data_IF_166291911291
#
_entry.id   IF_166291911291
#
_cell.length_a   1.000
_cell.length_b   1.000
_cell.length_c   1.000
_cell.angle_alpha   90.00
_cell.angle_beta   90.00
_cell.angle_gamma   90.00
#
_symmetry.space_group_name_H-M   'P 1'
#
loop_
_entity.id
_entity.type
_entity.pdbx_description
1 polymer ?
#
# COMPACT_ATOMS: atom_id res chain seq x y z
N UNK A 1 -15.98 -6.45 23.21
CA UNK A 1 -14.65 -5.26 22.70
C UNK A 1 -15.93 -4.47 21.38
N UNK A 2 -15.70 -2.90 21.89
CA UNK A 2 -16.71 -2.15 20.87
C UNK A 2 -15.24 -1.79 19.84
N UNK A 3 -15.57 -2.07 18.62
CA UNK A 3 -15.04 -1.81 17.49
C UNK A 3 -15.71 0.02 17.03
N UNK A 4 -14.36 0.34 16.91
CA UNK A 4 -14.34 1.85 16.89
C UNK A 4 -14.86 1.70 15.19
N UNK A 5 -15.65 2.90 15.11
CA UNK A 5 -16.66 3.48 14.00
C UNK A 5 -15.60 4.31 13.30
N UNK A 6 -15.09 4.43 12.54
CA UNK A 6 -14.15 5.70 11.93
C UNK A 6 -15.19 6.20 10.96
N UNK A 7 -15.00 7.83 11.00
CA UNK A 7 -15.82 8.72 9.78
C UNK A 7 -15.38 8.61 8.94
N UNK A 8 -15.80 8.62 7.56
CA UNK A 8 -15.45 8.70 6.13
C UNK A 8 -15.12 10.32 6.09
N UNK A 9 -13.23 10.48 5.71
CA UNK A 9 -12.90 11.43 4.98
C UNK A 9 -13.30 12.33 4.07
N UNK A 10 -12.88 13.46 4.09
CA UNK A 10 -13.08 13.99 3.06
C UNK A 10 -12.21 13.78 1.73
N UNK A 11 -11.09 13.95 2.43
CA UNK A 11 -9.79 13.28 1.78
C UNK A 11 -9.86 12.76 1.03
N UNK A 12 -10.98 11.57 0.97
CA UNK A 12 -11.09 10.27 0.48
C UNK A 12 -11.80 11.04 -0.90
N UNK A 13 -12.53 11.02 -0.76
CA UNK A 13 -13.83 11.63 -1.76
C UNK A 13 -13.11 12.57 -2.85
N UNK A 14 -12.18 13.49 -2.77
CA UNK A 14 -11.00 14.50 -3.21
C UNK A 14 -10.26 13.12 -4.36
N UNK A 15 -9.77 11.95 -3.52
CA UNK A 15 -8.41 11.56 -4.04
C UNK A 15 -8.89 10.75 -5.46
N UNK A 16 -8.32 10.96 -6.39
CA UNK A 16 -8.56 10.49 -7.75
C UNK A 16 -8.67 9.06 -7.79
N UNK A 17 -8.20 8.28 -7.34
CA UNK A 17 -8.32 6.78 -6.75
C UNK A 17 -9.90 6.25 -6.44
N UNK A 18 -10.52 7.13 -5.85
CA UNK A 18 -11.69 6.99 -4.81
C UNK A 18 -12.95 7.56 -5.83
N UNK A 19 -12.74 8.89 -5.52
CA UNK A 19 -13.57 10.21 -6.45
C UNK A 19 -14.68 9.23 -7.69
N UNK A 20 -14.16 8.65 -8.56
CA UNK A 20 -14.88 8.32 -9.56
C UNK A 20 -16.45 7.57 -9.20
N UNK A 21 -15.88 6.89 -7.81
CA UNK A 21 -17.02 5.63 -7.64
C UNK A 21 -17.53 5.65 -6.59
N UNK A 22 -16.84 6.33 -5.25
CA UNK A 22 -17.54 6.94 -4.51
C UNK A 22 -18.22 7.63 -3.93
N UNK A 23 -19.15 7.59 -2.95
CA UNK A 23 -20.40 8.89 -2.62
C UNK A 23 -20.40 8.62 -1.25
N UNK A 24 -20.79 9.82 -0.66
CA UNK A 24 -21.32 9.99 0.90
C UNK A 24 -22.56 9.51 0.27
N UNK A 25 -22.89 8.10 1.82
CA UNK A 25 -24.88 8.32 2.25
C UNK A 25 -25.27 9.65 2.67
N UNK A 26 -26.32 9.81 2.20
CA UNK A 26 -27.06 11.40 2.65
C UNK A 26 -27.53 10.61 3.50
N UNK A 27 -27.87 9.49 4.09
CA UNK A 27 -28.19 8.72 5.53
C UNK A 27 -27.51 8.70 6.59
N UNK A 28 -26.43 8.33 5.67
CA UNK A 28 -25.65 7.90 6.86
C UNK A 28 -23.72 8.15 6.43
N UNK A 29 -23.29 9.08 7.75
CA UNK A 29 -21.55 9.62 7.60
C UNK A 29 -20.95 8.49 7.81
N UNK A 30 -21.43 7.64 8.58
CA UNK A 30 -20.43 6.30 8.85
C UNK A 30 -20.59 5.45 7.30
N UNK A 31 -21.09 5.41 6.31
CA UNK A 31 -21.55 4.81 5.31
C UNK A 31 -20.77 5.21 4.26
N UNK A 32 -19.99 4.99 3.38
CA UNK A 32 -20.03 5.06 1.93
C UNK A 32 -20.45 3.53 0.76
N UNK A 33 -21.27 4.75 -0.22
CA UNK A 33 -22.00 3.73 -1.28
C UNK A 33 -21.13 3.94 -2.55
N UNK A 34 -20.67 2.93 -2.86
CA UNK A 34 -20.18 2.33 -4.30
C UNK A 34 -21.41 2.59 -5.54
N UNK A 35 -20.99 4.21 -6.23
CA UNK A 35 -21.83 4.39 -7.46
C UNK A 35 -22.16 3.29 -8.46
N UNK A 36 -21.05 2.60 -8.42
CA UNK A 36 -20.80 1.20 -9.45
C UNK A 36 -21.84 0.18 -9.40
N UNK A 37 -21.26 -0.78 -7.91
CA UNK A 37 -21.66 -1.30 -7.37
C UNK A 37 -23.30 -1.35 -6.73
N UNK A 38 -23.79 0.02 -6.37
CA UNK A 38 -24.91 0.27 -5.45
C UNK A 38 -24.70 -0.51 -4.52
N UNK A 39 -23.29 -0.58 -3.81
CA UNK A 39 -23.64 -1.37 -2.35
C UNK A 39 -23.10 -0.39 -0.89
N UNK A 40 -22.92 -0.40 -0.13
CA UNK A 40 -22.58 0.13 1.16
C UNK A 40 -20.98 -0.43 1.37
N UNK A 41 -19.94 0.43 1.50
CA UNK A 41 -18.50 -0.02 1.58
C UNK A 41 -18.14 0.56 3.31
N UNK A 42 -17.56 -0.02 3.69
CA UNK A 42 -16.94 0.73 4.99
C UNK A 42 -16.26 2.10 4.79
N UNK A 43 -16.05 2.88 5.94
CA UNK A 43 -15.30 3.87 5.49
C UNK A 43 -13.56 3.50 6.13
N UNK A 44 -13.16 2.45 6.09
CA UNK A 44 -11.85 2.38 6.40
C UNK A 44 -11.08 2.39 5.05
N UNK A 45 -10.14 2.78 4.83
CA UNK A 45 -9.22 3.36 3.38
C UNK A 45 -8.81 1.78 3.30
N UNK A 46 -8.58 0.50 3.75
CA UNK A 46 -7.87 -0.96 3.15
C UNK A 46 -9.24 -1.30 2.99
N UNK A 47 -10.41 -1.13 3.22
CA UNK A 47 -11.69 -1.78 2.84
C UNK A 47 -12.20 -1.23 1.37
N UNK A 48 -11.55 0.26 1.47
CA UNK A 48 -11.91 1.21 0.18
C UNK A 48 -11.29 0.78 -1.22
N UNK A 49 -10.03 0.23 -0.81
CA UNK A 49 -8.87 -0.64 -1.55
C UNK A 49 -9.35 -1.80 -2.26
N UNK A 50 -9.79 -2.94 -1.06
CA UNK A 50 -10.11 -3.88 -1.75
C UNK A 50 -11.35 -3.95 -2.56
N UNK A 51 -12.31 -3.24 -1.80
CA UNK A 51 -13.19 -3.14 -2.49
C UNK A 51 -13.03 -3.00 -4.38
N UNK A 52 -12.49 -1.90 -4.22
CA UNK A 52 -12.04 -1.22 -5.92
C UNK A 52 -11.66 -2.82 -6.55
N UNK A 53 -10.62 -3.23 -5.99
CA UNK A 53 -10.16 -4.36 -6.74
C UNK A 53 -11.10 -6.36 -6.80
N UNK A 54 -12.55 -5.68 -6.34
CA UNK A 54 -13.24 -6.77 -6.85
C UNK A 54 -13.87 -6.93 -7.90
N UNK A 55 -13.99 -8.17 -8.56
CA UNK A 55 -14.96 -8.79 -9.50
C UNK A 55 -16.03 -7.75 -10.43
N UNK A 56 -16.87 -7.29 -8.96
CA UNK A 56 -18.13 -7.16 -9.66
C UNK A 56 -17.69 -5.29 -9.76
N UNK A 57 -16.75 -4.75 -9.02
CA UNK A 57 -16.49 -3.66 -9.34
C UNK A 57 -15.61 -3.29 -10.42
N UNK A 58 -14.76 -4.43 -10.92
CA UNK A 58 -14.05 -4.14 -12.20
C UNK A 58 -14.74 -4.30 -13.27
N UNK A 59 -15.80 -5.17 -13.52
CA UNK A 59 -16.95 -5.44 -14.71
C UNK A 59 -17.56 -4.18 -14.70
N UNK A 60 -17.75 -3.53 -13.69
CA UNK A 60 -18.94 -2.44 -13.53
C UNK A 60 -18.01 -1.19 -13.92
N UNK A 61 -17.00 -0.97 -13.80
CA UNK A 61 -15.98 -0.02 -13.74
C UNK A 61 -16.03 0.43 -15.50
N UNK A 62 -16.67 1.50 -15.80
CA UNK A 62 -16.65 1.81 -17.58
C UNK A 62 -14.94 2.31 -17.64
N UNK A 63 -14.13 3.04 -17.19
CA UNK A 63 -12.71 2.85 -17.35
C UNK A 63 -11.56 1.52 -17.61
N UNK A 64 -12.39 0.30 -17.31
CA UNK A 64 -11.87 -1.05 -17.63
C UNK A 64 -12.48 -1.48 -18.56
N UNK A 65 -13.70 -1.22 -18.95
CA UNK A 65 -14.06 -1.68 -20.58
C UNK A 65 -14.02 -1.08 -21.44
N UNK A 66 -13.46 0.29 -21.82
CA UNK A 66 -12.71 1.02 -22.58
C UNK A 66 -11.53 0.10 -23.22
N UNK A 67 -10.58 -0.97 -22.55
CA UNK A 67 -9.54 -1.53 -23.37
C UNK A 67 -10.25 -2.52 -23.68
N UNK A 68 -11.19 -3.64 -23.97
CA UNK A 68 -12.21 -4.49 -24.25
C UNK A 68 -12.41 -4.80 -26.13
N UNK A 69 -12.12 -3.58 -26.72
CA UNK A 69 -12.81 -3.96 -28.12
C UNK A 69 -11.57 -3.76 -28.68
N UNK A 70 -10.85 -5.37 -29.19
CA UNK A 70 -10.24 -5.70 -29.89
C UNK A 70 -9.85 -7.23 -29.58
N UNK A 71 -10.75 -8.07 -29.75
CA UNK A 71 -9.97 -9.71 -29.81
C UNK A 71 -11.58 -10.36 -30.18
N UNK A 72 -12.01 -10.42 -31.57
CA UNK A 72 -12.76 -11.40 -31.52
C UNK A 72 -11.93 -12.78 -31.71
N UNK A 73 -12.55 -14.00 -30.86
CA UNK A 73 -12.03 -15.22 -30.73
C UNK A 73 -13.38 -16.18 -30.72
N UNK A 74 -14.03 -16.08 -32.06
CA UNK A 74 -14.84 -17.43 -32.18
C UNK A 74 -13.93 -18.74 -31.95
N UNK A 75 -14.51 -19.83 -30.83
CA UNK A 75 -13.91 -20.55 -31.09
C UNK A 75 -15.33 -21.39 -30.80
N UNK A 76 -15.54 -22.93 -31.38
CA UNK A 76 -16.31 -23.38 -31.41
C UNK A 76 -16.25 -24.83 -30.70
N UNK A 77 -16.78 -25.06 -29.40
CA UNK A 77 -16.76 -26.97 -29.72
C UNK A 77 -17.76 -27.31 -28.63
N UNK A 78 -18.99 -27.70 -29.13
CA UNK A 78 -19.76 -28.72 -28.82
C UNK A 78 -20.04 -28.73 -27.49
N UNK A 79 -20.85 -29.20 -27.22
CA UNK A 79 -21.92 -30.25 -26.82
C UNK A 79 -20.96 -31.22 -25.47
N UNK A 80 -21.80 -31.56 -24.78
CA UNK A 80 -22.38 -32.85 -23.62
C UNK A 80 -23.00 -32.62 -22.51
N UNK A 81 -24.55 -32.74 -22.82
CA UNK A 81 -25.84 -32.89 -21.97
C UNK A 81 -24.77 -33.01 -20.47
N UNK A 82 -25.45 -32.29 -19.47
CA UNK A 82 -25.64 -33.04 -18.18
C UNK A 82 -26.59 -32.41 -17.27
N UNK A 83 -28.02 -32.81 -17.76
CA UNK A 83 -28.98 -32.74 -16.76
C UNK A 83 -28.59 -32.72 -15.66
N UNK A 84 -28.49 -31.70 -14.58
CA UNK A 84 -29.13 -31.90 -13.09
C UNK A 84 -29.84 -31.07 -12.52
N UNK A 85 -30.80 -32.08 -12.47
CA UNK A 85 -32.26 -31.93 -11.54
C UNK A 85 -32.25 -30.79 -10.48
N UNK A 86 -33.13 -29.85 -10.22
CA UNK A 86 -33.46 -28.76 -9.43
C UNK A 86 -34.17 -29.70 -8.75
N UNK A 87 -33.56 -28.94 -7.38
CA UNK A 87 -34.85 -29.41 -6.04
C UNK A 87 -34.63 -28.30 -5.12
N UNK A 88 -35.86 -27.83 -4.95
CA UNK A 88 -36.48 -26.63 -4.29
C UNK A 88 -36.52 -27.05 -3.18
N UNK A 89 -35.75 -27.17 -1.56
CA UNK A 89 -36.66 -27.26 -0.62
C UNK A 89 -36.91 -25.98 0.07
N UNK A 90 -38.21 -25.83 0.30
CA UNK A 90 -38.62 -24.66 0.63
C UNK A 90 -38.54 -25.01 2.41
N UNK A 91 -38.59 -23.31 3.23
CA UNK A 91 -38.56 -22.80 4.07
C UNK A 91 -38.86 -23.36 6.29
N UNK A 92 -38.29 -23.23 6.58
CA UNK A 92 -38.45 -22.90 7.59
C UNK A 92 -37.48 -22.10 9.00
N UNK A 93 -38.10 -21.02 9.31
CA UNK A 93 -37.90 -20.23 11.03
C UNK A 93 -36.37 -20.51 11.31
N UNK A 94 -36.52 -19.24 12.26
CA UNK A 94 -35.64 -18.43 13.23
C UNK A 94 -35.04 -19.59 14.25
N UNK A 95 -33.38 -19.85 15.00
CA UNK A 95 -33.31 -19.77 16.37
C UNK A 95 -31.92 -19.78 16.49
N UNK A 96 -31.67 -17.87 16.96
CA UNK A 96 -30.62 -18.63 18.33
C UNK A 96 -29.21 -18.52 18.09
N UNK A 97 -28.35 -17.54 18.67
CA UNK A 97 -27.18 -17.20 18.92
C UNK A 97 -26.59 -19.17 19.58
N UNK A 98 -25.29 -19.85 19.10
CA UNK A 98 -24.34 -20.31 20.76
C UNK A 98 -23.35 -20.09 19.98
N UNK A 99 -22.52 -19.23 20.39
CA UNK A 99 -21.10 -19.35 20.81
C UNK A 99 -20.06 -20.74 21.15
N UNK A 100 -19.31 -21.28 20.03
CA UNK A 100 -18.91 -22.56 20.55
C UNK A 100 -17.06 -22.24 20.10
N UNK A 101 -15.94 -21.72 21.13
CA UNK A 101 -14.85 -21.73 21.44
C UNK A 101 -14.57 -22.90 21.54
N UNK A 102 -13.35 -22.84 20.24
CA UNK A 102 -13.05 -24.57 20.63
C UNK A 102 -11.44 -24.58 19.96
N UNK A 103 -10.26 -24.67 20.83
CA UNK A 103 -8.87 -24.73 20.38
C UNK A 103 -8.71 -25.27 19.18
N UNK A 104 -8.13 -24.93 18.08
CA UNK A 104 -7.66 -25.50 16.85
C UNK A 104 -5.30 -25.58 17.05
N UNK A 105 -5.63 -26.58 18.07
CA UNK A 105 -3.45 -26.78 18.06
C UNK A 105 -3.77 -27.64 16.41
N UNK A 106 -2.75 -26.93 15.27
CA UNK A 106 -2.07 -27.35 14.18
C UNK A 106 -0.79 -27.49 14.24
N UNK A 107 -0.22 -29.06 14.30
CA UNK A 107 0.84 -29.89 14.55
C UNK A 107 1.47 -29.46 13.16
N UNK A 108 2.57 -28.91 13.21
CA UNK A 108 3.34 -28.56 11.90
C UNK A 108 4.32 -29.93 11.33
N UNK A 109 4.05 -30.55 11.34
CA UNK A 109 5.33 -32.36 10.91
C UNK A 109 6.26 -31.09 10.28
N UNK A 110 7.69 -31.31 10.22
CA UNK A 110 8.47 -31.05 9.70
C UNK A 110 8.91 -32.21 9.15
N UNK A 111 9.25 -32.11 7.35
CA UNK A 111 9.87 -32.80 6.38
C UNK A 111 11.36 -32.44 6.32
N UNK A 112 12.15 -33.73 6.19
CA UNK A 112 13.45 -32.79 5.86
C UNK A 112 13.67 -32.92 4.19
N UNK A 113 14.04 -31.41 3.65
CA UNK A 113 13.85 -31.05 2.26
C UNK A 113 15.46 -31.14 2.12
N UNK A 114 16.22 -31.99 0.99
CA UNK A 114 17.05 -32.01 0.52
C UNK A 114 17.58 -30.76 -0.17
N UNK A 115 19.28 -30.69 0.03
CA UNK A 115 20.14 -29.84 -0.38
C UNK A 115 19.99 -29.58 -1.80
N UNK A 116 20.01 -28.92 -2.46
CA UNK A 116 20.36 -29.24 -4.27
C UNK A 116 21.07 -27.60 -4.58
N UNK A 117 22.25 -27.56 -4.79
CA UNK A 117 23.31 -26.61 -5.13
C UNK A 117 22.33 -25.78 -6.20
N UNK A 118 21.84 -24.66 -6.05
CA UNK A 118 21.64 -24.15 -7.26
C UNK A 118 22.87 -22.70 -7.49
N UNK A 119 22.70 -22.83 -8.98
CA UNK A 119 23.58 -21.88 -9.53
C UNK A 119 22.78 -20.58 -9.46
N UNK A 120 24.34 -19.90 -9.42
CA UNK A 120 24.08 -18.29 -9.02
C UNK A 120 23.43 -18.28 -10.08
N UNK A 121 21.96 -17.58 -11.26
CA UNK A 121 21.70 -17.08 -12.17
C UNK A 121 20.99 -16.05 -11.31
N UNK A 122 22.14 -14.57 -11.10
CA UNK A 122 21.90 -13.01 -10.48
C UNK A 122 20.55 -12.50 -11.51
N UNK A 123 20.14 -11.45 -11.31
CA UNK A 123 19.61 -10.64 -12.97
C UNK A 123 20.74 -10.20 -13.08
N UNK A 124 20.93 -9.89 -14.56
CA UNK A 124 22.33 -9.81 -14.93
C UNK A 124 21.83 -7.80 -15.53
N UNK A 125 22.56 -7.27 -14.46
CA UNK A 125 22.95 -5.90 -13.95
C UNK A 125 23.31 -5.55 -14.97
N UNK A 126 24.17 -5.69 -16.52
CA UNK A 126 24.59 -5.26 -17.28
C UNK A 126 23.15 -4.59 -18.33
N UNK A 127 22.10 -5.34 -18.57
CA UNK A 127 21.18 -5.38 -19.33
C UNK A 127 20.26 -4.22 -18.64
N UNK A 128 20.17 -4.38 -17.42
CA UNK A 128 19.09 -3.21 -16.93
C UNK A 128 20.02 -1.78 -17.05
N UNK A 129 21.35 -1.60 -16.93
CA UNK A 129 22.07 -0.59 -16.80
C UNK A 129 21.59 0.29 -18.02
N UNK A 130 22.09 -0.58 -19.51
CA UNK A 130 21.78 0.05 -20.49
C UNK A 130 20.12 0.05 -21.17
N UNK A 131 19.25 -0.33 -20.38
CA UNK A 131 17.95 -0.01 -20.60
C UNK A 131 17.42 1.22 -19.95
N UNK A 132 18.58 1.84 -18.70
CA UNK A 132 18.34 3.27 -18.00
C UNK A 132 19.31 4.26 -18.82
N UNK A 133 20.12 4.15 -19.41
CA UNK A 133 20.59 5.10 -20.44
C UNK A 133 20.44 5.19 -21.74
N UNK A 134 18.92 4.29 -22.56
CA UNK A 134 18.51 4.89 -23.58
C UNK A 134 17.16 5.60 -22.99
N UNK A 135 16.86 6.39 -22.11
CA UNK A 135 15.52 6.95 -22.06
C UNK A 135 16.28 8.40 -21.26
N UNK A 136 15.82 8.95 -22.75
CA UNK A 136 16.52 10.42 -23.15
C UNK A 136 15.57 11.08 -22.13
N UNK A 137 16.10 12.44 -21.39
CA UNK A 137 15.07 13.07 -20.69
C UNK A 137 14.80 14.32 -21.73
N UNK A 138 13.96 14.29 -22.42
CA UNK A 138 13.33 15.23 -23.03
C UNK A 138 11.95 15.45 -22.87
N UNK A 139 11.97 16.79 -22.30
CA UNK A 139 11.32 18.26 -22.45
C UNK A 139 10.20 17.84 -21.25
N UNK A 140 10.15 18.79 -19.90
CA UNK A 140 8.89 19.39 -19.34
C UNK A 140 9.40 20.80 -19.00
N UNK A 141 8.78 21.63 -19.95
CA UNK A 141 8.78 23.11 -20.24
C UNK A 141 8.03 23.78 -19.26
N UNK A 142 8.12 24.24 -18.05
CA UNK A 142 7.32 25.45 -17.38
C UNK A 142 6.44 25.32 -17.15
N UNK A 143 6.06 25.79 -16.05
CA UNK A 143 5.12 26.72 -15.30
C UNK A 143 5.53 27.15 -14.23
N UNK A 144 5.64 28.17 -13.84
CA UNK A 144 6.23 29.04 -12.66
C UNK A 144 4.62 30.00 -12.70
N UNK A 145 3.86 29.70 -11.67
CA UNK A 145 3.20 31.07 -11.06
C UNK A 145 3.28 31.06 -9.77
N UNK A 146 3.95 32.79 -9.31
CA UNK A 146 3.84 33.39 -8.27
C UNK A 146 2.52 33.54 -7.91
N UNK A 147 2.62 33.34 -6.20
CA UNK A 147 2.03 34.15 -5.30
C UNK A 147 2.27 34.63 -4.28
N UNK A 148 2.43 35.72 -3.80
CA UNK A 148 2.77 36.25 -2.82
C UNK A 148 1.86 36.35 -1.48
N UNK A 149 2.26 36.74 -0.52
CA UNK A 149 1.41 37.33 0.80
C UNK A 149 0.75 36.64 1.55
N UNK A 150 0.42 36.55 3.23
CA UNK A 150 0.91 37.09 4.34
C UNK A 150 0.82 36.95 5.70
N UNK A 151 1.39 37.25 6.44
CA UNK A 151 1.35 37.43 7.92
C UNK A 151 0.08 36.97 8.05
N UNK A 152 -0.30 36.16 9.48
CA UNK A 152 -0.97 37.04 10.76
C UNK A 152 -1.57 35.95 11.92
N UNK A 153 -1.15 36.33 13.01
CA UNK A 153 -1.22 35.38 14.15
C UNK A 153 -2.66 34.81 14.49
N UNK A 154 -2.73 33.28 15.24
CA UNK A 154 -3.51 33.06 16.68
C UNK A 154 -2.51 32.20 17.08
N UNK A 155 -1.65 32.43 18.66
CA UNK A 155 -1.73 31.48 19.56
C UNK A 155 -2.93 30.76 19.93
N UNK A 156 -2.80 29.61 20.14
CA UNK A 156 -3.75 28.96 21.05
C UNK A 156 -3.00 27.61 21.78
N UNK A 157 -2.68 28.21 23.16
CA UNK A 157 -2.29 27.36 24.20
C UNK A 157 -2.74 25.43 24.53
N UNK A 158 -2.04 24.86 23.69
CA UNK A 158 -2.36 23.66 23.84
C UNK A 158 -2.38 22.86 25.07
N UNK A 159 -3.17 21.96 25.16
CA UNK A 159 -3.51 21.10 26.75
C UNK A 159 -2.35 20.63 26.93
N UNK A 160 -1.40 20.92 27.79
CA UNK A 160 -0.19 19.98 28.29
C UNK A 160 -1.37 18.47 28.91
N UNK A 161 -1.09 17.59 28.21
CA UNK A 161 -0.93 16.47 28.66
C UNK A 161 0.28 15.70 29.21
N UNK A 162 0.40 15.69 30.65
CA UNK A 162 1.68 14.76 31.23
C UNK A 162 1.88 13.44 30.20
N UNK A 163 2.59 13.69 29.49
CA UNK A 163 2.83 12.28 29.17
C UNK A 163 4.30 11.88 29.94
N UNK A 164 4.01 10.72 30.54
CA UNK A 164 4.77 9.93 31.25
C UNK A 164 5.80 9.82 30.61
N UNK A 165 6.56 10.22 31.42
CA UNK A 165 8.41 10.06 30.79
C UNK A 165 8.72 8.91 30.81
N UNK A 166 8.18 7.77 31.57
CA UNK A 166 8.57 6.67 31.34
C UNK A 166 7.87 5.94 29.94
N UNK A 167 7.18 6.20 29.78
CA UNK A 167 6.07 5.68 28.26
C UNK A 167 7.16 5.93 27.01
N UNK A 168 7.36 7.24 27.15
CA UNK A 168 8.48 8.31 26.07
C UNK A 168 9.35 6.75 26.02
N UNK A 169 10.43 6.58 27.48
CA UNK A 169 11.44 5.77 27.46
C UNK A 169 10.86 4.56 27.34
N UNK A 170 10.15 3.80 27.19
CA UNK A 170 9.80 2.38 27.10
C UNK A 170 9.25 1.89 25.30
N UNK A 171 8.77 3.39 24.96
CA UNK A 171 8.16 3.32 23.49
C UNK A 171 9.75 3.59 22.41
N UNK A 172 10.54 3.96 23.03
CA UNK A 172 11.90 4.83 22.32
C UNK A 172 12.96 3.14 22.36
N UNK A 173 12.87 2.89 23.88
CA UNK A 173 13.74 1.07 23.87
C UNK A 173 12.97 0.19 23.42
N UNK A 174 11.96 0.14 22.82
CA UNK A 174 10.90 -1.09 22.20
C UNK A 174 11.05 -0.48 20.43
N UNK A 175 11.40 0.74 20.05
CA UNK A 175 11.52 0.88 18.91
C UNK A 175 13.19 0.48 18.79
N UNK A 176 13.81 1.15 19.48
CA UNK A 176 15.24 0.23 19.52
C UNK A 176 15.63 -1.16 19.55
N UNK A 177 14.91 -1.42 20.51
CA UNK A 177 14.84 -3.71 20.48
C UNK A 177 14.22 -3.66 19.13
N UNK A 178 13.40 -2.96 18.35
CA UNK A 178 12.77 -3.46 16.93
C UNK A 178 13.42 -2.74 15.66
N UNK A 179 14.18 -2.51 16.01
CA UNK A 179 15.40 -2.00 14.91
C UNK A 179 16.55 -3.33 14.13
N UNK A 180 15.59 -4.20 13.80
CA UNK A 180 16.60 -5.63 12.53
C UNK A 180 16.68 -4.49 11.56
N UNK A 181 16.45 -3.13 11.56
CA UNK A 181 16.73 -2.70 10.21
C UNK A 181 16.98 -1.03 10.04
N UNK A 182 17.85 -0.89 11.29
CA UNK A 182 17.92 0.54 11.51
C UNK A 182 18.79 0.97 10.08
N UNK A 183 19.55 0.69 8.85
CA UNK A 183 19.56 0.75 7.88
C UNK A 183 18.26 1.25 6.89
N UNK A 184 17.21 0.46 7.08
CA UNK A 184 16.13 0.58 6.35
C UNK A 184 15.42 2.17 6.80
N UNK A 185 15.11 2.21 8.38
CA UNK A 185 14.74 3.25 8.67
C UNK A 185 15.66 4.75 8.19
N UNK A 186 17.19 4.58 8.20
CA UNK A 186 18.36 5.30 7.83
C UNK A 186 17.71 5.62 6.58
N UNK A 187 17.48 4.91 5.14
CA UNK A 187 17.45 4.65 4.09
C UNK A 187 16.11 5.12 3.61
N UNK A 188 14.83 5.35 3.81
CA UNK A 188 13.39 5.54 4.45
C UNK A 188 13.57 7.62 4.50
N UNK A 189 14.16 7.67 5.56
CA UNK A 189 14.57 9.00 6.07
C UNK A 189 15.37 9.78 4.98
N UNK A 190 16.50 9.12 4.70
CA UNK A 190 17.41 9.82 3.36
C UNK A 190 16.39 10.13 2.29
N UNK A 191 15.83 9.13 1.73
CA UNK A 191 14.71 9.17 0.67
C UNK A 191 13.89 10.11 0.36
N UNK A 192 13.15 10.25 1.96
CA UNK A 192 11.91 11.34 1.81
C UNK A 192 12.75 12.66 2.07
N UNK A 193 13.89 13.38 2.54
CA UNK A 193 14.44 14.45 2.49
C UNK A 193 15.22 14.32 1.12
N UNK A 194 15.60 13.85 0.21
CA UNK A 194 15.98 14.02 -1.05
C UNK A 194 14.77 14.26 -1.81
N UNK A 195 13.61 13.81 -1.36
CA UNK A 195 12.16 13.95 -2.50
C UNK A 195 11.54 15.47 -2.01
N UNK A 196 12.22 16.30 -1.08
CA UNK A 196 11.98 17.64 -0.87
C UNK A 196 12.70 18.68 -1.44
N UNK A 197 13.99 18.09 -2.26
CA UNK A 197 15.22 18.63 -2.99
C UNK A 197 14.51 19.10 -4.20
N UNK A 198 14.92 20.30 -4.25
CA UNK A 198 14.92 20.26 -6.15
C UNK A 198 15.60 19.12 -6.79
N UNK A 199 15.48 18.98 -7.99
CA UNK A 199 16.26 17.64 -8.57
C UNK A 199 17.90 17.78 -8.88
N UNK A 200 18.27 19.52 -8.93
CA UNK A 200 19.41 19.61 -8.69
C UNK A 200 20.77 19.43 -7.65
N UNK A 201 19.83 20.02 -6.92
CA UNK A 201 20.15 19.70 -5.53
C UNK A 201 19.92 17.98 -4.77
N UNK A 202 18.61 17.59 -5.45
CA UNK A 202 18.88 16.00 -4.45
C UNK A 202 20.26 15.29 -5.82
N UNK A 203 20.15 15.35 -6.60
CA UNK A 203 21.64 14.36 -7.48
C UNK A 203 22.78 15.08 -6.63
N UNK A 204 23.51 15.81 -6.48
CA UNK A 204 24.73 16.35 -5.94
C UNK A 204 24.96 15.83 -4.02
N UNK A 205 23.39 16.29 -3.29
CA UNK A 205 23.49 15.52 -2.40
C UNK A 205 23.45 13.50 -2.28
N UNK A 206 22.67 13.34 -3.37
CA UNK A 206 23.10 11.57 -3.71
C UNK A 206 24.25 11.17 -3.76
N UNK A 207 24.77 11.93 -4.56
CA UNK A 207 27.10 12.03 -4.85
C UNK A 207 27.51 12.50 -3.77
N UNK A 208 27.28 12.94 -2.71
CA UNK A 208 27.98 13.28 -1.08
C UNK A 208 28.04 11.84 -0.40
N UNK A 209 26.25 11.69 -0.38
CA UNK A 209 26.50 10.50 0.59
C UNK A 209 26.89 8.92 0.35
N UNK A 210 26.68 8.61 -1.19
CA UNK A 210 27.76 7.68 -1.47
C UNK A 210 28.93 7.84 -1.66
N UNK A 211 29.89 8.88 -2.07
CA UNK A 211 31.31 9.50 -1.46
C UNK A 211 31.44 8.64 -0.43
N UNK A 212 30.96 9.67 0.75
CA UNK A 212 30.76 9.20 2.52
C UNK A 212 30.49 7.58 2.25
N UNK A 213 30.19 7.30 1.87
CA UNK A 213 29.38 5.52 2.21
C UNK A 213 30.66 4.81 1.55
N UNK A 214 31.20 4.77 0.24
CA UNK A 214 32.55 4.42 -0.14
C UNK A 214 33.68 4.70 0.49
N UNK A 215 33.82 5.75 1.32
CA UNK A 215 35.22 6.05 1.72
C UNK A 215 35.03 5.61 3.43
N UNK A 216 33.61 5.74 4.02
CA UNK A 216 33.47 4.45 5.15
C UNK A 216 33.82 3.01 4.86
N UNK A 217 33.74 2.67 3.88
CA UNK A 217 34.03 1.02 3.44
C UNK A 217 34.96 0.93 3.04
N UNK A 218 35.81 1.36 3.05
CA UNK A 218 37.31 1.78 2.37
C UNK A 218 38.17 1.74 3.84
N UNK A 219 37.71 2.57 4.77
CA UNK A 219 38.06 2.19 6.40
C UNK A 219 37.65 1.44 6.93
N UNK A 220 36.88 0.85 6.85
CA UNK A 220 36.29 -0.74 7.45
C UNK A 220 37.51 -1.79 7.28
N UNK A 221 38.03 -1.75 5.99
CA UNK A 221 39.01 -2.57 5.37
C UNK A 221 40.27 -2.55 6.01
N UNK A 222 41.02 -1.42 5.99
CA UNK A 222 42.31 -1.27 6.91
C UNK A 222 42.25 -1.58 8.33
N UNK A 223 41.06 -1.12 9.24
CA UNK A 223 40.86 -1.60 10.60
C UNK A 223 41.04 -3.41 10.56
N UNK A 224 41.17 -4.18 9.94
CA UNK A 224 40.32 -5.46 10.06
C UNK A 224 41.83 -6.27 9.77
N UNK A 225 42.37 -5.75 8.98
CA UNK A 225 43.72 -6.21 9.24
C UNK A 225 45.13 -5.97 10.17
N UNK A 226 44.72 -5.78 10.99
CA UNK A 226 45.90 -6.07 12.25
C UNK A 226 45.51 -6.09 12.91
#
# INVERSE_FOLDING_TARGET
MKRYKQKLREVWLQMPEFRPWLRRDPEDSYRARCRFCKCGVNTKICDLRAHALTKKHKKMNPAAAAKRNDSSNDDDTSSLDHHMDYKPSKVTEAKRFKTHTEDSKNNIKLSPVKTEKRASNGPDYEAIIESLALYEPEQILFSNGSTTHSDDQVENPAPTASIDEESITNAVTLAVKNLKDSSQIFGDFVADRLRQLSCKTSENTKDKIMQVLLEAAALDRTTNCN
#
